data_IF_301619083774
#
_entry.id   IF_301619083774
#
_cell.length_a   1.000
_cell.length_b   1.000
_cell.length_c   1.000
_cell.angle_alpha   90.00
_cell.angle_beta   90.00
_cell.angle_gamma   90.00
#
_symmetry.space_group_name_H-M   'P 1'
#
loop_
_entity.id
_entity.type
_entity.pdbx_description
1 polymer ?
#
# COMPACT_ATOMS: atom_id res chain seq x y z
N UNK A 1 13.08 32.49 26.36
CA UNK A 1 12.99 31.14 25.35
C UNK A 1 13.81 30.21 26.28
N UNK A 2 13.47 28.99 26.00
CA UNK A 2 13.76 28.08 26.89
C UNK A 2 15.33 27.28 25.99
N UNK A 3 16.15 26.44 26.83
CA UNK A 3 17.00 26.12 26.36
C UNK A 3 17.26 25.31 25.21
N UNK A 4 16.34 24.48 25.25
CA UNK A 4 15.83 23.02 24.14
C UNK A 4 16.15 24.37 22.50
N UNK A 5 15.50 25.32 22.46
CA UNK A 5 15.36 26.01 21.29
C UNK A 5 16.76 27.00 21.32
N UNK A 6 17.14 27.27 22.12
CA UNK A 6 18.65 27.86 22.32
C UNK A 6 19.80 27.04 21.46
N UNK A 7 19.88 25.68 22.04
CA UNK A 7 20.90 24.62 21.70
C UNK A 7 20.41 24.67 19.61
N UNK A 8 19.27 24.41 19.01
CA UNK A 8 19.11 24.46 17.81
C UNK A 8 19.55 25.47 17.07
N UNK A 9 19.03 26.55 17.76
CA UNK A 9 19.75 27.91 16.94
C UNK A 9 21.78 27.94 17.14
N UNK A 10 22.28 27.51 18.11
CA UNK A 10 23.47 26.98 18.10
C UNK A 10 24.48 26.31 17.28
N UNK A 11 23.66 25.21 16.93
CA UNK A 11 24.05 24.09 15.99
C UNK A 11 23.90 24.32 14.61
N UNK A 12 22.64 24.80 14.28
CA UNK A 12 22.33 25.57 12.77
C UNK A 12 23.70 26.32 12.45
N UNK A 13 23.77 27.60 13.20
CA UNK A 13 25.11 28.34 12.89
C UNK A 13 26.50 28.01 12.43
N UNK A 14 26.51 26.84 13.45
CA UNK A 14 27.85 25.86 13.32
C UNK A 14 27.65 25.43 12.34
N UNK A 15 26.79 24.29 12.07
CA UNK A 15 26.64 23.45 10.84
C UNK A 15 26.71 24.18 9.20
N UNK A 16 26.11 25.20 9.82
CA UNK A 16 25.72 26.34 8.43
C UNK A 16 26.81 26.93 8.07
N UNK A 17 27.99 27.46 9.07
CA UNK A 17 28.94 28.49 8.89
C UNK A 17 28.50 29.59 8.78
N UNK A 18 26.84 29.91 9.20
CA UNK A 18 26.49 31.32 9.17
C UNK A 18 27.11 32.39 9.62
N UNK A 19 27.34 33.44 9.03
CA UNK A 19 27.62 35.05 9.46
C UNK A 19 27.11 35.73 10.36
N UNK A 20 27.29 35.38 11.40
CA UNK A 20 26.93 35.76 12.88
C UNK A 20 25.64 34.94 13.46
N UNK A 21 25.39 35.27 15.12
CA UNK A 21 24.19 34.73 15.24
C UNK A 21 23.13 35.73 15.87
N UNK A 22 22.05 35.19 15.71
CA UNK A 22 20.84 36.08 16.23
C UNK A 22 20.85 37.20 17.71
N UNK A 23 20.32 38.05 17.11
CA UNK A 23 20.91 38.86 18.61
C UNK A 23 20.22 38.48 20.45
N UNK A 24 19.09 37.69 19.60
CA UNK A 24 17.92 37.13 20.82
C UNK A 24 18.91 35.84 21.59
N UNK A 25 19.92 34.92 20.81
CA UNK A 25 20.37 34.27 21.00
C UNK A 25 21.58 33.99 22.05
N UNK A 26 22.23 35.44 21.66
CA UNK A 26 23.48 36.05 21.92
C UNK A 26 23.23 36.40 23.70
N UNK A 27 22.01 37.75 23.59
CA UNK A 27 21.25 37.86 24.77
C UNK A 27 21.11 36.84 25.66
N UNK A 28 20.33 35.55 25.60
CA UNK A 28 19.97 34.23 25.68
C UNK A 28 21.86 33.96 26.27
N UNK A 29 22.71 33.42 25.64
CA UNK A 29 23.61 33.12 26.17
C UNK A 29 24.38 33.94 27.72
N UNK A 30 24.16 34.76 27.58
CA UNK A 30 24.82 35.94 28.55
C UNK A 30 23.89 35.40 29.60
N UNK A 31 23.37 35.33 29.98
CA UNK A 31 22.21 34.89 31.17
C UNK A 31 22.03 33.90 31.43
N UNK A 32 22.23 32.76 30.40
CA UNK A 32 21.78 30.98 30.81
C UNK A 32 23.53 30.47 30.83
N UNK A 33 24.03 30.27 31.98
CA UNK A 33 25.22 29.21 32.03
C UNK A 33 24.65 28.01 31.46
N UNK A 34 23.94 27.28 31.35
CA UNK A 34 23.76 25.85 30.25
C UNK A 34 24.22 25.99 28.93
N UNK A 35 23.41 27.41 28.15
CA UNK A 35 23.39 27.90 26.96
C UNK A 35 24.94 28.23 26.45
N UNK A 36 25.60 28.92 27.43
CA UNK A 36 26.82 29.49 27.63
C UNK A 36 28.16 28.61 27.70
N UNK A 37 28.02 27.34 28.51
CA UNK A 37 29.10 26.19 28.46
C UNK A 37 28.77 25.32 27.28
N UNK A 38 27.54 25.33 26.31
CA UNK A 38 27.52 24.45 25.59
C UNK A 38 27.93 25.09 24.33
N UNK A 39 27.91 26.56 23.65
CA UNK A 39 28.67 27.32 22.83
C UNK A 39 29.85 27.50 22.87
N UNK A 40 30.32 27.57 24.19
CA UNK A 40 31.53 27.30 24.43
C UNK A 40 32.47 26.05 24.18
N UNK A 41 32.05 25.13 24.47
CA UNK A 41 32.18 23.90 24.08
C UNK A 41 32.44 24.07 22.26
N UNK A 42 31.18 24.05 21.80
CA UNK A 42 30.93 24.13 20.38
C UNK A 42 32.55 25.02 19.53
N UNK A 43 32.56 25.87 20.47
CA UNK A 43 33.56 27.42 19.38
C UNK A 43 35.43 26.35 20.08
N UNK A 44 35.28 25.82 21.12
CA UNK A 44 36.79 25.21 21.56
C UNK A 44 36.96 23.73 20.14
N UNK A 45 36.11 23.21 19.76
CA UNK A 45 35.83 21.53 18.87
C UNK A 45 35.84 22.12 17.54
N UNK A 46 35.79 23.15 17.25
CA UNK A 46 35.45 23.66 16.21
C UNK A 46 36.84 24.41 15.48
N UNK A 47 38.17 24.86 16.38
CA UNK A 47 39.24 24.89 15.66
C UNK A 47 40.33 24.05 15.07
N UNK A 48 39.24 22.63 14.51
CA UNK A 48 39.56 21.96 13.16
C UNK A 48 39.78 22.94 11.89
N UNK A 49 40.56 23.94 11.93
CA UNK A 49 40.88 24.40 10.73
C UNK A 49 40.58 23.59 9.57
N UNK A 50 40.77 23.53 8.57
CA UNK A 50 40.50 22.62 7.48
C UNK A 50 42.19 22.23 7.22
N UNK A 51 42.83 21.24 7.69
CA UNK A 51 44.11 20.86 7.56
C UNK A 51 44.46 21.22 5.50
N UNK A 52 45.07 22.21 5.53
CA UNK A 52 45.38 21.87 3.64
C UNK A 52 45.82 20.86 3.50
N UNK A 53 45.22 20.61 2.45
CA UNK A 53 45.27 19.53 1.32
C UNK A 53 46.63 19.38 1.54
N UNK A 54 47.47 18.36 1.43
CA UNK A 54 49.00 18.45 1.32
C UNK A 54 48.76 18.87 -0.57
N UNK A 55 50.24 19.30 -1.14
CA UNK A 55 50.16 20.30 -2.31
C UNK A 55 50.69 18.57 -3.03
N UNK A 56 49.92 18.36 -4.19
CA UNK A 56 49.69 17.52 -4.92
C UNK A 56 48.65 16.21 -4.62
N UNK A 57 48.04 16.28 -3.65
CA UNK A 57 47.22 15.18 -3.10
C UNK A 57 46.19 15.18 -4.25
N UNK A 58 45.40 15.91 -4.99
CA UNK A 58 44.93 15.72 -6.32
C UNK A 58 45.34 14.37 -7.32
N UNK A 59 47.10 14.63 -7.70
CA UNK A 59 48.15 14.45 -8.70
C UNK A 59 47.78 12.69 -7.85
N UNK A 60 48.13 12.32 -6.77
CA UNK A 60 48.34 11.68 -6.38
C UNK A 60 47.22 10.50 -6.43
N UNK A 61 46.04 11.27 -6.36
CA UNK A 61 45.20 10.88 -6.15
C UNK A 61 44.45 9.75 -7.51
N UNK A 62 44.87 10.78 -8.15
CA UNK A 62 43.95 10.73 -9.37
C UNK A 62 45.37 9.71 -10.42
N UNK A 63 46.43 9.61 -10.27
CA UNK A 63 47.44 8.64 -10.49
C UNK A 63 47.11 7.30 -10.09
N UNK A 64 46.25 7.18 -8.92
CA UNK A 64 46.21 6.04 -8.46
C UNK A 64 44.97 5.19 -9.01
N UNK A 65 44.03 6.47 -8.81
CA UNK A 65 42.69 5.83 -9.54
C UNK A 65 42.92 5.94 -11.29
N UNK A 66 43.51 6.30 -11.99
CA UNK A 66 44.00 5.63 -13.09
C UNK A 66 45.19 4.32 -13.50
N UNK A 67 46.14 4.29 -12.33
CA UNK A 67 47.05 2.91 -12.33
C UNK A 67 46.53 1.65 -11.78
N UNK A 68 45.25 1.49 -11.35
CA UNK A 68 44.54 0.77 -11.25
C UNK A 68 43.75 0.10 -12.70
N UNK A 69 44.38 -0.46 -13.17
CA UNK A 69 43.85 -1.27 -14.47
C UNK A 69 42.59 -2.38 -13.56
N UNK A 70 41.47 -2.11 -13.72
CA UNK A 70 40.33 -3.02 -14.10
C UNK A 70 40.86 -3.65 -14.91
N UNK A 71 40.92 -4.70 -14.54
CA UNK A 71 40.95 -6.00 -15.67
C UNK A 71 39.56 -6.37 -16.22
N UNK A 72 39.27 -6.39 -17.08
CA UNK A 72 37.52 -6.95 -17.69
C UNK A 72 37.57 -8.23 -16.85
N UNK A 73 36.26 -8.44 -15.72
CA UNK A 73 36.18 -9.68 -15.52
C UNK A 73 35.90 -10.50 -16.67
N UNK A 74 36.26 -11.51 -16.93
CA UNK A 74 35.74 -12.55 -18.17
C UNK A 74 34.66 -12.48 -17.98
N UNK A 75 33.26 -12.38 -19.35
CA UNK A 75 32.25 -12.34 -19.10
C UNK A 75 31.59 -13.73 -18.62
N UNK A 76 31.14 -13.85 -17.68
CA UNK A 76 30.19 -15.23 -17.32
C UNK A 76 29.22 -15.09 -18.73
N UNK A 77 29.36 -16.76 -19.15
CA UNK A 77 28.79 -16.54 -20.62
C UNK A 77 27.37 -16.60 -20.83
N UNK A 78 26.56 -16.24 -21.46
CA UNK A 78 25.32 -15.53 -21.54
C UNK A 78 24.29 -17.04 -21.70
N UNK A 79 25.16 -17.83 -22.44
CA UNK A 79 24.20 -19.29 -22.81
C UNK A 79 23.78 -20.36 -21.12
N UNK A 80 24.48 -19.38 -20.05
CA UNK A 80 23.53 -19.82 -18.71
C UNK A 80 22.43 -19.32 -18.13
N UNK A 81 21.98 -17.89 -18.68
CA UNK A 81 21.07 -16.96 -18.19
C UNK A 81 20.21 -16.99 -18.63
N UNK A 82 20.24 -17.70 -20.51
CA UNK A 82 18.81 -17.74 -21.15
C UNK A 82 18.14 -18.54 -20.85
N UNK A 83 18.86 -19.39 -19.82
CA UNK A 83 18.14 -21.06 -19.14
C UNK A 83 17.25 -20.89 -18.26
N UNK A 84 17.78 -19.67 -17.52
CA UNK A 84 17.01 -19.53 -15.84
C UNK A 84 16.26 -17.92 -16.47
N UNK A 85 16.41 -16.97 -17.65
CA UNK A 85 15.10 -16.20 -17.66
C UNK A 85 14.22 -16.86 -17.71
N UNK A 86 13.91 -17.69 -18.82
CA UNK A 86 12.03 -18.44 -18.88
C UNK A 86 11.94 -19.49 -17.09
N UNK A 87 12.67 -19.47 -16.60
CA UNK A 87 12.42 -20.65 -15.46
C UNK A 87 11.96 -19.08 -14.35
N UNK A 88 12.76 -17.86 -14.08
CA UNK A 88 12.52 -16.91 -13.21
C UNK A 88 10.93 -16.69 -14.05
N UNK A 89 10.70 -15.92 -15.26
CA UNK A 89 9.37 -15.00 -15.34
C UNK A 89 8.40 -16.50 -14.95
N UNK A 90 8.51 -17.98 -15.20
CA UNK A 90 7.16 -18.73 -14.78
C UNK A 90 7.61 -18.53 -13.75
N UNK A 91 8.17 -18.72 -12.60
CA UNK A 91 8.16 -19.15 -10.53
C UNK A 91 7.72 -17.37 -10.35
N UNK A 92 7.77 -16.30 -11.02
CA UNK A 92 6.96 -14.89 -10.84
C UNK A 92 5.84 -15.05 -11.49
N UNK A 93 5.68 -15.72 -12.06
CA UNK A 93 4.12 -15.54 -12.08
C UNK A 93 3.29 -16.13 -11.83
N UNK A 94 3.69 -17.59 -11.71
CA UNK A 94 3.04 -18.25 -11.20
C UNK A 94 2.84 -17.62 -9.27
N UNK A 95 3.57 -17.31 -8.62
CA UNK A 95 4.19 -16.65 -7.21
C UNK A 95 3.28 -15.24 -7.50
N UNK A 96 2.76 -14.58 -8.30
CA UNK A 96 2.16 -13.35 -8.82
C UNK A 96 0.75 -13.98 -8.75
N UNK A 97 0.30 -15.06 -9.61
CA UNK A 97 -1.23 -15.78 -9.67
C UNK A 97 -1.72 -16.29 -8.49
N UNK A 98 -0.31 -17.05 -7.16
CA UNK A 98 -0.74 -17.66 -5.86
C UNK A 98 -1.17 -16.05 -4.97
N UNK A 99 -0.43 -15.32 -5.30
CA UNK A 99 -0.28 -13.76 -4.33
C UNK A 99 -1.51 -13.29 -4.92
N UNK A 100 -2.30 -12.65 -5.83
CA UNK A 100 -3.54 -12.10 -6.63
C UNK A 100 -4.85 -12.95 -6.48
N UNK A 101 -5.23 -14.42 -6.02
CA UNK A 101 -5.46 -15.25 -5.25
C UNK A 101 -5.72 -15.08 -3.90
N UNK A 102 -4.16 -14.66 -3.33
CA UNK A 102 -4.60 -15.06 -1.75
C UNK A 102 -5.05 -13.77 -1.25
N UNK A 103 -4.42 -12.72 -2.15
CA UNK A 103 -5.25 -11.43 -2.23
C UNK A 103 -6.54 -10.88 -2.03
N UNK A 104 -7.04 -11.45 -3.33
CA UNK A 104 -8.67 -11.36 -3.44
C UNK A 104 -9.53 -12.18 -2.55
N UNK A 105 -8.63 -13.50 -1.55
CA UNK A 105 -9.66 -14.04 -0.95
C UNK A 105 -9.68 -13.34 0.48
N UNK A 106 -8.68 -12.19 1.07
CA UNK A 106 -8.31 -11.63 2.33
C UNK A 106 -9.49 -10.37 2.25
N UNK A 107 -10.19 -10.19 1.11
CA UNK A 107 -10.90 -8.55 1.10
C UNK A 107 -12.39 -9.09 0.76
N UNK A 108 -13.01 -10.47 1.02
CA UNK A 108 -14.01 -10.67 0.77
C UNK A 108 -15.07 -11.23 2.25
N UNK A 109 -16.25 -11.17 2.26
CA UNK A 109 -16.75 -11.90 3.30
C UNK A 109 -17.92 -12.42 2.83
N UNK A 110 -18.16 -13.69 2.63
CA UNK A 110 -19.30 -14.95 2.45
C UNK A 110 -20.25 -14.38 3.58
N UNK A 111 -21.28 -14.21 2.11
CA UNK A 111 -22.82 -13.77 2.44
C UNK A 111 -23.72 -14.98 2.30
N UNK A 112 -24.79 -15.45 2.92
CA UNK A 112 -25.40 -16.55 2.44
C UNK A 112 -27.00 -15.53 1.51
N UNK A 113 -27.16 -16.05 0.63
CA UNK A 113 -28.87 -15.94 -0.04
C UNK A 113 -29.08 -17.01 0.26
N UNK A 114 -30.93 -16.58 0.85
CA UNK A 114 -32.03 -17.54 1.01
C UNK A 114 -32.81 -17.16 0.14
N UNK A 115 -34.06 -18.01 0.00
CA UNK A 115 -35.10 -18.12 -0.52
C UNK A 115 -36.02 -18.96 -0.66
N UNK A 116 -37.65 -19.25 -0.35
CA UNK A 116 -38.34 -20.38 0.56
C UNK A 116 -39.17 -20.08 -1.24
N UNK A 117 -38.94 -21.26 -1.65
CA UNK A 117 -40.53 -22.07 -3.13
C UNK A 117 -40.15 -23.42 -3.59
N UNK A 118 -41.02 -23.98 -3.38
CA UNK A 118 -41.70 -24.98 -3.22
C UNK A 118 -41.66 -25.72 -4.69
N UNK A 119 -41.88 -25.05 -5.99
CA UNK A 119 -42.88 -25.11 -6.47
C UNK A 119 -41.63 -24.87 -7.73
N UNK A 120 -40.54 -23.93 -7.39
CA UNK A 120 -39.39 -23.71 -8.36
C UNK A 120 -38.26 -25.15 -9.04
N UNK A 121 -38.25 -24.72 -9.99
CA UNK A 121 -37.12 -26.17 -10.37
C UNK A 121 -35.63 -25.40 -10.45
N UNK A 122 -35.52 -24.45 -10.50
CA UNK A 122 -34.22 -23.64 -10.23
C UNK A 122 -34.49 -22.59 -9.89
N UNK A 123 -33.52 -21.77 -9.27
CA UNK A 123 -33.01 -20.23 -8.98
C UNK A 123 -31.67 -19.78 -8.91
N UNK A 124 -31.42 -18.86 -9.27
CA UNK A 124 -30.56 -18.17 -9.46
C UNK A 124 -30.60 -16.87 -8.77
N UNK A 125 -29.17 -16.50 -8.75
CA UNK A 125 -28.97 -14.94 -8.45
C UNK A 125 -28.64 -14.34 -9.34
N UNK A 126 -28.94 -12.91 -9.48
CA UNK A 126 -28.41 -12.13 -10.16
C UNK A 126 -28.28 -10.86 -9.91
N UNK A 127 -27.37 -10.02 -9.62
CA UNK A 127 -27.25 -8.74 -8.98
C UNK A 127 -25.91 -8.16 -9.59
N UNK A 128 -25.61 -6.83 -9.13
CA UNK A 128 -24.30 -5.90 -9.43
C UNK A 128 -22.58 -6.87 -9.42
N UNK A 129 -22.93 -8.18 -8.42
CA UNK A 129 -21.74 -8.65 -7.91
C UNK A 129 -21.68 -9.83 -9.07
N UNK A 130 -22.44 -9.97 -10.03
CA UNK A 130 -22.44 -11.00 -11.42
C UNK A 130 -23.28 -10.97 -12.76
N UNK A 131 -23.00 -8.71 -12.78
CA UNK A 131 -23.38 -7.82 -13.69
C UNK A 131 -24.52 -8.70 -14.34
N UNK A 132 -25.43 -8.93 -13.44
CA UNK A 132 -26.96 -8.99 -13.20
C UNK A 132 -27.04 -10.44 -14.62
N UNK A 133 -26.41 -11.04 -14.59
CA UNK A 133 -26.08 -12.84 -15.23
C UNK A 133 -27.09 -13.85 -14.27
N UNK A 134 -28.33 -13.94 -15.21
CA UNK A 134 -28.93 -15.12 -14.59
C UNK A 134 -28.89 -16.71 -14.30
N UNK A 135 -27.46 -17.24 -15.31
CA UNK A 135 -27.56 -18.17 -15.09
C UNK A 135 -26.08 -18.70 -14.33
N UNK A 136 -25.39 -17.93 -13.93
CA UNK A 136 -23.98 -18.16 -13.42
C UNK A 136 -24.14 -18.46 -11.71
N UNK A 137 -25.09 -18.05 -11.00
CA UNK A 137 -24.69 -18.55 -9.50
C UNK A 137 -26.37 -18.71 -9.68
N UNK A 138 -25.92 -20.22 -9.03
CA UNK A 138 -27.37 -20.79 -9.24
C UNK A 138 -27.53 -21.56 -7.70
N UNK A 139 -28.74 -21.02 -6.78
CA UNK A 139 -28.80 -22.32 -5.07
C UNK A 139 -29.10 -23.16 -5.54
N UNK A 140 -28.48 -23.63 -4.05
CA UNK A 140 -28.65 -25.02 -4.30
C UNK A 140 -30.28 -25.21 -3.06
N UNK A 141 -30.90 -26.33 -3.09
CA UNK A 141 -31.89 -26.73 -2.66
C UNK A 141 -32.08 -27.67 -1.33
N UNK A 142 -32.56 -26.96 -0.32
CA UNK A 142 -32.24 -27.97 0.69
C UNK A 142 -33.90 -27.89 2.01
N UNK A 143 -34.25 -28.48 1.27
CA UNK A 143 -35.47 -28.88 1.52
C UNK A 143 -36.28 -27.73 0.61
N UNK A 144 -37.44 -27.11 1.41
CA UNK A 144 -38.03 -26.31 0.70
C UNK A 144 -37.34 -24.59 0.90
N UNK A 145 -36.12 -24.47 1.15
CA UNK A 145 -35.83 -22.93 1.09
C UNK A 145 -34.27 -23.43 0.43
N UNK A 146 -34.07 -22.70 -0.57
CA UNK A 146 -32.81 -22.36 -1.72
C UNK A 146 -31.69 -21.42 -0.89
N UNK A 147 -30.56 -22.20 -1.12
CA UNK A 147 -29.04 -21.28 -0.70
C UNK A 147 -27.90 -21.04 -1.95
N UNK A 148 -27.71 -20.20 -1.14
CA UNK A 148 -26.46 -19.62 -2.22
C UNK A 148 -25.24 -18.81 -1.55
N UNK A 149 -24.06 -19.49 -1.14
CA UNK A 149 -22.74 -18.37 -0.06
C UNK A 149 -21.91 -17.65 -1.61
N UNK A 150 -22.13 -16.51 -1.26
CA UNK A 150 -21.25 -15.62 -2.36
C UNK A 150 -20.21 -14.84 -1.55
N UNK A 151 -19.00 -14.75 -2.27
CA UNK A 151 -17.85 -14.19 -1.39
C UNK A 151 -18.07 -12.55 -2.16
N UNK A 152 -17.98 -11.38 -1.16
CA UNK A 152 -18.67 -10.40 -2.07
C UNK A 152 -17.80 -8.98 -1.04
N UNK A 153 -17.06 -8.34 -1.85
CA UNK A 153 -16.25 -6.97 -1.04
C UNK A 153 -17.23 -6.42 0.06
N UNK A 154 -16.60 -5.34 0.69
CA UNK A 154 -17.80 -4.37 1.52
C UNK A 154 -17.64 -3.18 0.29
N UNK A 155 -19.62 -3.21 0.21
CA UNK A 155 -20.24 -2.22 -0.85
C UNK A 155 -21.72 -2.80 -0.51
N UNK A 156 -22.92 -1.95 -1.20
CA UNK A 156 -24.05 -2.08 -1.32
C UNK A 156 -24.10 -2.72 -2.74
N UNK A 157 -24.79 -3.13 -2.72
CA UNK A 157 -25.27 -4.34 -3.75
C UNK A 157 -26.52 -4.61 -4.32
N UNK A 158 -27.35 -4.47 -5.20
CA UNK A 158 -28.33 -4.66 -5.74
C UNK A 158 -28.39 -6.33 -6.25
N UNK A 159 -29.88 -6.89 -5.73
CA UNK A 159 -29.60 -7.89 -6.69
C UNK A 159 -31.24 -8.27 -6.45
N UNK A 160 -31.80 -9.78 -6.98
CA UNK A 160 -32.96 -10.82 -7.24
C UNK A 160 -32.98 -11.76 -7.43
N UNK A 161 -34.00 -12.79 -6.99
CA UNK A 161 -34.11 -14.26 -7.67
C UNK A 161 -34.41 -14.47 -8.96
N UNK A 162 -33.89 -14.97 -9.50
CA UNK A 162 -34.38 -15.83 -10.86
C UNK A 162 -34.81 -17.11 -11.05
N UNK A 163 -36.33 -17.20 -11.25
CA UNK A 163 -36.27 -19.02 -10.28
C UNK A 163 -37.09 -19.02 -12.21
N UNK A 164 -36.72 -20.43 -12.33
CA UNK A 164 -36.63 -20.94 -13.56
C UNK A 164 -36.58 -19.94 -15.07
N UNK A 165 -35.15 -19.42 -14.88
CA UNK A 165 -34.78 -18.70 -15.71
C UNK A 165 -35.57 -17.19 -16.33
N UNK A 166 -36.92 -17.67 -16.04
CA UNK A 166 -37.84 -15.92 -16.52
C UNK A 166 -38.49 -15.33 -14.97
N UNK A 167 -38.44 -15.94 -14.15
CA UNK A 167 -39.51 -14.89 -13.08
C UNK A 167 -38.00 -14.21 -12.43
N UNK A 168 -38.01 -12.85 -12.42
CA UNK A 168 -37.23 -12.02 -11.29
C UNK A 168 -38.49 -11.71 -10.30
N UNK A 169 -37.79 -11.83 -9.32
CA UNK A 169 -38.32 -11.95 -8.24
C UNK A 169 -37.43 -11.33 -6.65
N UNK A 170 -37.62 -9.80 -6.27
CA UNK A 170 -36.82 -9.33 -5.27
C UNK A 170 -36.91 -10.16 -4.27
N UNK A 171 -35.80 -10.44 -2.96
CA UNK A 171 -35.97 -10.89 -1.67
C UNK A 171 -37.32 -10.68 -0.91
N UNK A 172 -38.12 -11.88 -0.63
CA UNK A 172 -38.98 -10.57 0.19
C UNK A 172 -38.63 -10.46 1.35
N UNK A 173 -37.26 -11.32 2.14
CA UNK A 173 -36.61 -10.99 3.62
C UNK A 173 -35.32 -9.89 3.69
N UNK A 174 -35.54 -9.20 2.34
CA UNK A 174 -34.34 -7.76 2.23
C UNK A 174 -34.76 -6.98 3.30
N UNK A 175 -33.66 -6.09 3.78
CA UNK A 175 -34.11 -5.06 4.58
C UNK A 175 -34.23 -3.90 3.54
N UNK A 176 -33.76 -3.93 2.88
CA UNK A 176 -34.01 -2.32 1.70
C UNK A 176 -33.96 -3.06 0.38
N UNK A 177 -34.60 -1.79 -0.25
CA UNK A 177 -34.92 -2.35 -1.64
C UNK A 177 -34.40 -0.94 -2.66
N UNK A 178 -34.39 -0.89 -4.07
CA UNK A 178 -34.23 0.06 -4.31
C UNK A 178 -35.07 -0.10 -5.90
N UNK A 179 -35.58 1.39 -6.46
CA UNK A 179 -36.48 1.26 -7.04
C UNK A 179 -35.44 1.45 -8.85
N UNK A 180 -36.18 0.31 -9.49
CA UNK A 180 -35.43 0.20 -11.00
C UNK A 180 -35.79 0.91 -12.18
N UNK A 181 -36.59 2.07 -11.77
CA UNK A 181 -36.59 3.12 -12.74
C UNK A 181 -37.95 2.62 -13.54
N UNK A 182 -38.48 1.47 -13.81
CA UNK A 182 -39.38 0.88 -14.59
C UNK A 182 -40.60 0.22 -13.50
N UNK A 183 -40.56 0.82 -12.30
CA UNK A 183 -42.37 0.38 -11.11
C UNK A 183 -42.08 -0.68 -10.71
N UNK A 184 -40.28 -1.73 -10.38
CA UNK A 184 -39.94 -2.54 -10.06
C UNK A 184 -39.01 -2.72 -9.19
N UNK A 185 -38.62 -3.44 -8.32
CA UNK A 185 -37.52 -3.19 -6.87
C UNK A 185 -36.86 -4.30 -6.62
N UNK A 186 -35.57 -3.84 -6.86
CA UNK A 186 -34.58 -4.74 -6.33
C UNK A 186 -34.30 -4.80 -4.93
N UNK A 187 -33.93 -6.02 -4.13
CA UNK A 187 -33.64 -6.13 -3.13
C UNK A 187 -31.88 -5.56 -3.22
N UNK A 188 -31.98 -4.70 -1.66
CA UNK A 188 -30.56 -4.25 -1.60
C UNK A 188 -29.83 -5.16 -0.07
N UNK A 189 -28.36 -5.18 -0.56
CA UNK A 189 -28.00 -5.81 0.58
C UNK A 189 -26.64 -4.79 1.01
N UNK A 190 -26.41 -4.37 2.17
CA UNK A 190 -24.92 -3.87 2.40
C UNK A 190 -24.00 -4.47 3.08
N UNK A 191 -22.96 -4.49 2.65
CA UNK A 191 -21.67 -5.47 3.08
C UNK A 191 -20.84 -4.22 3.79
N UNK A 192 -20.74 -4.15 4.95
CA UNK A 192 -20.44 -3.36 5.94
C UNK A 192 -19.03 -3.90 6.07
N UNK A 193 -17.46 -3.53 5.85
CA UNK A 193 -15.72 -4.53 6.09
C UNK A 193 -16.22 -4.48 7.32
N UNK A 194 -15.41 -5.33 8.33
CA UNK A 194 -15.44 -6.00 9.47
C UNK A 194 -14.28 -5.67 9.65
#
# INVERSE_FOLDING_TARGET
MNCKKIRLMIDDTIYKRAAGMEPAVVAHIKTCKNCAGYHDFWLHRMDFAPAKAPAGLTERVMERVFSEKMEPSAGFPLSHFLKYAVASVVTASVMLFIFARFYVAQTTIPVTFKISDENAVSIALAGDFNDWQSDKILLKRKGDVWEATVRLKPNRYQYMFVIDGERFVPDPEANMYADDGFGHKNSVIDISGA
#
